data_IF_317029930551
#
_entry.id   IF_317029930551
#
_cell.length_a   1.000
_cell.length_b   1.000
_cell.length_c   1.000
_cell.angle_alpha   90.00
_cell.angle_beta   90.00
_cell.angle_gamma   90.00
#
_symmetry.space_group_name_H-M   'P 1'
#
loop_
_entity.id
_entity.type
_entity.pdbx_description
1 polymer ?
#
# COMPACT_ATOMS: atom_id res chain seq x y z
N UNK A 1 8.12 0.10 -22.86
CA UNK A 1 6.68 1.11 -22.29
C UNK A 1 5.14 -0.20 -22.83
N UNK A 2 4.52 0.25 -22.06
CA UNK A 2 2.81 0.05 -22.29
C UNK A 2 2.49 0.62 -23.58
N UNK A 3 2.15 -0.18 -24.40
CA UNK A 3 1.26 0.58 -25.51
C UNK A 3 -0.03 1.60 -25.16
N UNK A 4 0.15 2.64 -25.75
CA UNK A 4 -0.86 3.57 -25.07
C UNK A 4 -2.14 3.43 -25.86
N UNK A 5 -3.49 2.68 -25.39
CA UNK A 5 -4.97 2.85 -25.84
C UNK A 5 -5.63 3.60 -26.22
N UNK A 6 -5.29 5.13 -25.51
CA UNK A 6 -6.20 6.09 -25.71
C UNK A 6 -6.61 6.48 -24.36
N UNK A 7 -7.30 5.57 -23.63
CA UNK A 7 -8.14 6.28 -22.40
C UNK A 7 -7.28 5.02 -21.37
N UNK A 8 -7.34 5.95 -19.94
CA UNK A 8 -6.70 5.05 -19.07
C UNK A 8 -7.73 3.92 -18.35
N UNK A 9 -9.22 4.21 -18.39
CA UNK A 9 -10.33 3.04 -17.63
C UNK A 9 -9.85 1.94 -18.09
N UNK A 10 -10.09 1.34 -19.61
CA UNK A 10 -9.55 0.33 -19.82
C UNK A 10 -8.32 -0.29 -19.12
N UNK A 11 -7.62 0.33 -19.30
CA UNK A 11 -6.28 -0.21 -18.79
C UNK A 11 -6.35 -0.23 -16.89
N UNK A 12 -6.70 0.35 -16.23
CA UNK A 12 -7.14 -0.03 -15.08
C UNK A 12 -7.98 -0.83 -14.82
N UNK A 13 -9.12 -1.08 -15.66
CA UNK A 13 -10.09 -2.09 -15.43
C UNK A 13 -8.98 -3.69 -15.54
N UNK A 14 -8.22 -3.58 -16.55
CA UNK A 14 -7.50 -4.39 -16.99
C UNK A 14 -6.45 -5.10 -15.89
N UNK A 15 -5.85 -3.86 -15.41
CA UNK A 15 -4.87 -4.06 -14.23
C UNK A 15 -5.52 -4.86 -12.95
N UNK A 16 -6.76 -3.98 -12.29
CA UNK A 16 -7.77 -4.50 -11.47
C UNK A 16 -8.36 -6.30 -11.42
N UNK A 17 -8.57 -6.37 -12.75
CA UNK A 17 -8.75 -7.99 -13.31
C UNK A 17 -7.75 -8.89 -13.08
N UNK A 18 -6.57 -8.43 -13.27
CA UNK A 18 -5.14 -8.81 -13.71
C UNK A 18 -4.69 -9.38 -11.90
N UNK A 19 -5.20 -7.85 -11.45
CA UNK A 19 -4.65 -8.16 -9.58
C UNK A 19 -5.61 -9.10 -9.18
N UNK A 20 -6.85 -9.38 -9.24
CA UNK A 20 -7.66 -10.38 -8.63
C UNK A 20 -7.27 -11.96 -8.89
N UNK A 21 -6.76 -11.94 -10.20
CA UNK A 21 -6.77 -12.75 -10.78
C UNK A 21 -5.53 -13.59 -9.96
N UNK A 22 -4.44 -12.73 -9.83
CA UNK A 22 -3.40 -13.02 -8.77
C UNK A 22 -3.86 -13.19 -7.11
N UNK A 23 -4.64 -12.39 -7.11
CA UNK A 23 -4.86 -12.84 -5.72
C UNK A 23 -5.17 -14.22 -5.71
N UNK A 24 -6.35 -14.64 -6.63
CA UNK A 24 -7.35 -15.92 -6.45
C UNK A 24 -6.07 -16.87 -7.08
N UNK A 25 -5.30 -17.00 -7.64
CA UNK A 25 -3.83 -17.64 -7.80
C UNK A 25 -3.11 -18.37 -6.64
N UNK A 26 -3.09 -17.58 -5.89
CA UNK A 26 -1.93 -17.51 -5.02
C UNK A 26 -2.18 -17.79 -3.42
N UNK A 27 -3.77 -17.72 -3.36
CA UNK A 27 -4.69 -17.96 -2.31
C UNK A 27 -5.46 -19.55 -2.80
N UNK A 28 -5.36 -19.65 -3.87
CA UNK A 28 -5.85 -20.96 -4.25
C UNK A 28 -4.77 -22.27 -3.60
N UNK A 29 -3.41 -21.74 -3.88
CA UNK A 29 -2.39 -22.63 -3.62
C UNK A 29 -1.72 -22.64 -2.27
N UNK A 30 -1.84 -21.59 -1.86
CA UNK A 30 -1.59 -21.61 -0.58
C UNK A 30 -2.33 -21.61 0.36
N UNK A 31 -3.66 -21.89 0.36
CA UNK A 31 -4.90 -22.35 1.66
C UNK A 31 -4.82 -23.04 1.92
N UNK A 32 -4.80 -24.45 1.01
CA UNK A 32 -4.08 -26.00 1.62
C UNK A 32 -3.46 -26.03 2.25
N UNK A 33 -2.50 -25.00 2.29
CA UNK A 33 -1.39 -25.64 3.61
C UNK A 33 -1.32 -25.90 4.56
N UNK A 34 -1.50 -26.72 5.35
CA UNK A 34 -1.40 -26.57 7.12
C UNK A 34 -0.16 -26.39 7.84
N UNK A 35 -0.77 -25.75 8.84
CA UNK A 35 0.23 -24.99 9.54
C UNK A 35 1.35 -24.32 9.41
N UNK A 36 0.27 -23.44 8.06
CA UNK A 36 0.87 -22.36 7.75
C UNK A 36 -0.14 -21.05 7.87
N UNK A 37 0.82 -19.66 8.27
CA UNK A 37 0.29 -18.32 8.54
C UNK A 37 0.89 -17.62 7.37
N UNK A 38 0.03 -16.75 6.87
CA UNK A 38 0.52 -15.91 5.67
C UNK A 38 0.47 -14.07 6.17
N UNK A 39 0.84 -13.76 6.22
CA UNK A 39 0.81 -12.49 6.24
C UNK A 39 0.73 -11.27 4.97
N UNK A 40 -0.28 -10.72 4.58
CA UNK A 40 -0.15 -10.18 3.36
C UNK A 40 0.53 -8.33 3.71
N UNK A 41 1.24 -7.73 4.06
CA UNK A 41 1.24 -6.79 4.14
C UNK A 41 1.24 -5.76 3.14
N UNK A 42 0.32 -4.71 3.24
CA UNK A 42 -0.25 -3.37 2.48
C UNK A 42 0.89 -3.02 2.03
N UNK A 43 0.88 -2.36 0.38
CA UNK A 43 1.55 -2.00 -0.18
C UNK A 43 2.53 -0.73 0.38
N UNK A 44 3.35 -0.52 -0.36
CA UNK A 44 4.09 0.54 0.02
C UNK A 44 3.99 1.99 -0.77
N UNK A 45 3.28 3.04 -0.26
CA UNK A 45 2.91 4.62 -1.38
C UNK A 45 4.37 4.81 -1.35
N UNK A 46 4.35 5.19 -2.43
CA UNK A 46 5.56 6.55 -3.02
C UNK A 46 5.03 7.98 -2.55
N UNK A 47 6.00 8.58 -2.17
CA UNK A 47 5.63 10.37 -1.89
C UNK A 47 5.99 10.99 -3.00
N UNK A 48 4.88 11.43 -4.30
CA UNK A 48 5.47 12.59 -4.86
C UNK A 48 6.10 13.64 -4.46
N UNK A 49 5.40 14.65 -3.09
CA UNK A 49 6.22 15.25 -2.49
C UNK A 49 7.56 14.76 -2.38
N UNK A 50 8.15 13.97 -2.07
CA UNK A 50 9.44 13.27 -1.37
C UNK A 50 10.46 14.65 -2.46
N UNK A 51 10.46 14.51 -4.17
CA UNK A 51 10.67 15.63 -4.64
C UNK A 51 10.99 16.81 -4.69
N UNK A 52 10.19 17.70 -3.47
CA UNK A 52 10.36 18.74 -2.53
C UNK A 52 11.21 19.25 -2.42
N UNK A 53 11.93 20.68 -1.92
CA UNK A 53 12.87 20.89 -1.32
C UNK A 53 12.86 20.36 0.26
N UNK A 54 13.91 20.31 0.72
CA UNK A 54 14.13 19.33 2.00
C UNK A 54 13.19 20.19 3.36
N UNK A 55 13.33 21.19 3.63
CA UNK A 55 12.07 22.25 4.45
C UNK A 55 10.86 21.38 4.27
N UNK A 56 10.22 20.97 3.16
CA UNK A 56 9.11 20.01 3.41
C UNK A 56 9.06 18.73 3.61
N UNK A 57 10.17 17.96 3.53
CA UNK A 57 10.39 16.73 3.11
C UNK A 57 10.98 16.17 4.34
N UNK A 58 11.25 16.59 5.51
CA UNK A 58 12.60 16.05 6.39
C UNK A 58 11.91 15.76 7.88
N UNK A 59 10.07 16.03 7.69
CA UNK A 59 9.75 16.05 8.69
C UNK A 59 8.20 14.62 8.09
N UNK A 60 7.60 14.01 8.90
CA UNK A 60 6.37 13.19 8.79
C UNK A 60 5.51 14.53 8.53
N UNK A 61 4.26 14.17 7.62
CA UNK A 61 2.96 15.31 7.73
C UNK A 61 2.57 15.11 9.04
N UNK A 62 3.26 16.26 10.08
CA UNK A 62 2.45 16.75 11.19
C UNK A 62 1.25 17.98 11.01
N UNK A 63 0.40 17.83 11.89
CA UNK A 63 -0.90 18.42 12.32
C UNK A 63 -0.11 19.73 12.80
N UNK A 64 0.96 20.12 12.93
CA UNK A 64 1.66 21.37 13.39
C UNK A 64 2.06 22.15 12.78
N UNK A 65 2.23 21.91 11.32
CA UNK A 65 2.68 23.09 9.93
C UNK A 65 1.36 23.08 9.49
N UNK A 66 0.37 24.37 9.07
CA UNK A 66 -0.39 24.74 8.06
C UNK A 66 -0.41 23.63 7.07
N UNK A 67 -0.27 22.83 7.08
CA UNK A 67 -0.74 21.50 6.07
C UNK A 67 -2.22 20.73 6.68
N UNK A 68 -2.93 21.38 5.68
CA UNK A 68 -4.27 21.49 6.04
C UNK A 68 -4.89 19.52 6.70
N UNK A 69 -4.46 19.36 7.76
CA UNK A 69 -5.13 18.89 8.31
C UNK A 69 -4.84 16.92 7.92
N UNK A 70 -5.17 16.21 8.69
CA UNK A 70 -5.72 14.37 8.22
C UNK A 70 -6.66 14.88 7.14
N UNK A 71 -7.35 16.05 7.06
CA UNK A 71 -7.53 16.47 5.83
C UNK A 71 -7.01 16.47 5.00
N UNK A 72 -6.11 16.97 4.00
CA UNK A 72 -4.97 16.89 3.01
C UNK A 72 -5.30 15.27 2.61
N UNK A 73 -4.56 14.34 4.10
CA UNK A 73 -4.49 12.78 3.81
C UNK A 73 -5.87 12.08 3.67
N UNK A 74 -7.01 12.89 3.56
CA UNK A 74 -8.41 12.64 2.96
C UNK A 74 -8.92 13.70 2.00
N UNK A 75 -8.67 14.65 1.59
CA UNK A 75 -8.63 15.31 0.46
C UNK A 75 -8.04 14.22 -0.26
N UNK A 76 -6.66 14.01 -0.06
CA UNK A 76 -5.90 12.54 -0.95
C UNK A 76 -7.06 11.46 -1.14
N UNK A 77 -8.23 11.39 -1.01
CA UNK A 77 -9.23 10.12 -0.85
C UNK A 77 -10.36 10.76 -1.65
N UNK A 78 -9.89 11.99 -2.41
CA UNK A 78 -10.97 11.98 -3.71
C UNK A 78 -10.42 11.36 -4.59
N UNK A 79 -11.10 10.67 -5.50
CA UNK A 79 -10.36 10.01 -6.92
C UNK A 79 -10.34 10.83 -7.99
N UNK A 80 -11.39 12.45 -7.87
CA UNK A 80 -11.20 13.30 -8.91
C UNK A 80 -10.20 14.37 -8.87
N UNK A 81 -9.41 14.02 -7.49
CA UNK A 81 -7.86 15.02 -7.29
C UNK A 81 -6.53 14.37 -7.18
N UNK A 82 -6.65 13.09 -7.34
CA UNK A 82 -5.62 12.20 -7.27
C UNK A 82 -4.72 12.12 -8.89
N UNK A 83 -5.05 12.20 -9.99
CA UNK A 83 -4.65 12.58 -11.16
C UNK A 83 -3.76 13.69 -11.39
N UNK A 84 -4.16 14.97 -10.67
CA UNK A 84 -3.99 16.42 -10.67
C UNK A 84 -2.45 16.66 -9.74
N UNK A 85 -2.29 15.68 -8.53
CA UNK A 85 -1.45 15.35 -7.96
C UNK A 85 -0.41 14.15 -8.81
N UNK A 86 -0.52 13.12 -8.76
CA UNK A 86 0.79 12.30 -9.75
C UNK A 86 1.30 13.40 -10.72
N UNK A 87 0.72 14.75 -11.76
CA UNK A 87 0.96 14.91 -12.50
C UNK A 87 2.10 16.12 -12.01
N UNK A 88 1.50 16.58 -10.92
CA UNK A 88 2.85 18.23 -10.40
C UNK A 88 3.99 17.65 -9.84
N UNK A 89 3.87 16.50 -9.27
CA UNK A 89 5.02 15.89 -8.18
C UNK A 89 5.66 14.80 -8.33
N UNK A 90 5.48 14.16 -9.35
CA UNK A 90 6.23 12.72 -10.07
C UNK A 90 7.14 13.22 -10.87
N UNK A 91 6.77 14.21 -11.85
CA UNK A 91 7.17 14.35 -13.34
C UNK A 91 8.66 14.99 -12.85
N UNK A 92 9.61 14.72 -13.25
CA UNK A 92 10.96 15.59 -13.20
C UNK A 92 10.31 17.01 -14.48
N UNK A 93 10.83 17.89 -13.59
CA UNK A 93 10.65 19.39 -14.20
C UNK A 93 11.00 19.52 -15.39
N UNK A 94 12.04 18.57 -16.17
CA UNK A 94 12.88 18.52 -17.18
C UNK A 94 12.07 16.92 -18.29
N UNK A 95 11.49 15.98 -17.28
CA UNK A 95 10.56 15.37 -18.04
C UNK A 95 9.90 15.53 -19.76
N UNK A 96 10.43 14.96 -20.59
CA UNK A 96 9.39 14.89 -22.26
C UNK A 96 7.85 14.54 -21.42
N UNK A 97 7.06 14.54 -22.67
CA UNK A 97 6.20 14.50 -22.73
C UNK A 97 5.51 13.11 -23.04
N UNK A 98 6.08 12.33 -23.56
CA UNK A 98 6.55 10.67 -23.26
C UNK A 98 6.49 9.85 -21.89
N UNK A 99 7.56 10.92 -21.23
CA UNK A 99 8.04 10.36 -19.76
C UNK A 99 6.74 10.29 -18.80
N UNK A 100 6.04 12.10 -18.72
CA UNK A 100 5.46 12.53 -18.50
C UNK A 100 3.88 11.59 -18.43
N UNK A 101 3.93 10.85 -19.76
CA UNK A 101 2.82 10.01 -19.88
C UNK A 101 2.75 8.83 -19.41
N UNK A 102 3.78 7.88 -19.07
CA UNK A 102 4.30 6.97 -18.64
C UNK A 102 4.08 7.12 -16.81
N UNK A 103 4.71 7.98 -16.14
CA UNK A 103 4.35 8.39 -15.30
C UNK A 103 2.81 8.37 -14.59
N UNK A 104 1.91 9.29 -15.55
CA UNK A 104 0.90 9.26 -15.18
C UNK A 104 0.20 7.97 -15.28
N UNK A 105 0.22 7.20 -16.29
CA UNK A 105 0.16 5.43 -15.90
C UNK A 105 0.43 4.94 -14.84
N UNK A 106 1.56 5.02 -14.24
CA UNK A 106 1.75 4.09 -12.63
C UNK A 106 0.40 4.08 -12.14
N UNK A 107 -0.22 3.22 -11.86
CA UNK A 107 -1.13 3.12 -10.88
C UNK A 107 -1.02 3.08 -9.70
N UNK A 108 -0.41 4.37 -9.26
CA UNK A 108 -0.23 4.66 -7.57
C UNK A 108 -1.22 5.10 -7.19
N UNK A 109 -2.29 5.54 -7.83
CA UNK A 109 -3.60 5.70 -7.42
C UNK A 109 -4.59 4.40 -6.88
N UNK A 110 -4.13 3.43 -7.28
CA UNK A 110 -4.88 2.03 -7.42
C UNK A 110 -4.62 1.11 -6.45
N UNK A 111 -3.27 1.79 -5.34
CA UNK A 111 -2.60 1.04 -4.11
C UNK A 111 -3.75 0.64 -3.11
N UNK A 112 -4.44 1.83 -2.51
CA UNK A 112 -5.78 1.93 -1.63
C UNK A 112 -6.64 0.18 -2.32
N UNK A 113 -7.50 0.42 -3.59
CA UNK A 113 -7.97 -0.86 -4.10
C UNK A 113 -7.29 -1.75 -4.04
N UNK A 114 -5.86 -2.14 -4.37
CA UNK A 114 -5.34 -3.06 -4.75
C UNK A 114 -5.44 -3.70 -2.68
N UNK A 115 -5.08 -3.24 -2.15
CA UNK A 115 -5.07 -3.39 -0.47
C UNK A 115 -6.22 -4.12 -0.14
N UNK A 116 -7.45 -3.01 -0.48
CA UNK A 116 -8.84 -3.70 -0.31
C UNK A 116 -9.09 -4.48 -0.78
N UNK A 117 -9.03 -5.35 -2.21
CA UNK A 117 -9.00 -6.33 -2.09
C UNK A 117 -8.47 -7.81 -1.46
N UNK A 118 -7.15 -7.72 -1.34
CA UNK A 118 -6.74 -8.52 0.21
C UNK A 118 -7.11 -8.36 1.56
N UNK A 119 -7.64 -7.20 1.40
CA UNK A 119 -8.19 -7.22 2.96
C UNK A 119 -9.80 -7.73 3.22
N UNK A 120 -10.21 -7.26 1.88
CA UNK A 120 -11.79 -8.07 1.76
C UNK A 120 -11.71 -9.77 1.50
N UNK A 121 -10.71 -10.18 1.01
CA UNK A 121 -10.30 -11.68 0.77
C UNK A 121 -9.60 -12.47 2.64
N UNK A 122 -8.57 -11.19 2.99
CA UNK A 122 -8.33 -11.66 4.41
C UNK A 122 -9.63 -11.84 5.70
N UNK A 123 -10.46 -10.64 5.39
CA UNK A 123 -11.91 -10.92 6.19
C UNK A 123 -12.63 -11.92 5.84
N UNK A 124 -13.19 -11.64 4.81
CA UNK A 124 -13.33 -13.13 4.60
C UNK A 124 -13.13 -14.66 4.94
N UNK A 125 -11.69 -14.83 4.54
CA UNK A 125 -11.34 -16.19 5.34
C UNK A 125 -11.94 -16.51 6.69
N UNK A 126 -11.14 -15.34 7.53
CA UNK A 126 -11.54 -14.81 8.74
C UNK A 126 -12.97 -15.43 9.94
N UNK A 127 -14.10 -14.45 8.64
CA UNK A 127 -15.71 -15.10 8.90
C UNK A 127 -16.08 -16.56 9.12
N UNK A 128 -15.20 -17.03 7.39
CA UNK A 128 -15.77 -18.62 7.18
C UNK A 128 -14.98 -19.21 8.40
N UNK A 129 -13.58 -18.69 9.12
CA UNK A 129 -12.78 -19.24 10.14
C UNK A 129 -14.05 -19.43 11.43
N UNK A 130 -14.16 -18.41 12.00
CA UNK A 130 -15.08 -18.39 13.07
C UNK A 130 -16.33 -19.14 13.23
N UNK A 131 -16.84 -19.04 11.69
CA UNK A 131 -18.21 -19.59 11.21
C UNK A 131 -17.96 -21.05 11.33
N UNK A 132 -16.99 -21.67 11.66
CA UNK A 132 -16.75 -22.85 11.14
C UNK A 132 -17.08 -23.43 9.91
N UNK A 133 -16.99 -22.93 8.82
CA UNK A 133 -17.32 -22.85 7.46
C UNK A 133 -15.91 -22.77 6.74
N UNK A 134 -14.89 -23.10 7.18
CA UNK A 134 -13.43 -23.19 7.01
C UNK A 134 -13.27 -23.53 5.20
N UNK A 135 -12.78 -23.17 4.71
CA UNK A 135 -12.89 -23.49 3.49
C UNK A 135 -11.01 -23.61 3.30
N UNK A 136 -10.18 -23.38 3.92
CA UNK A 136 -8.62 -22.87 4.02
C UNK A 136 -7.98 -23.67 5.28
N UNK A 137 -6.94 -24.55 4.81
CA UNK A 137 -5.98 -24.53 6.15
C UNK A 137 -4.69 -23.66 6.56
N UNK A 138 -4.40 -23.19 5.51
CA UNK A 138 -3.65 -21.91 6.33
C UNK A 138 -4.60 -20.50 6.75
N UNK A 139 -3.78 -20.19 7.93
CA UNK A 139 -4.04 -19.09 8.40
C UNK A 139 -3.19 -17.47 7.84
N UNK A 140 -4.55 -16.37 7.64
CA UNK A 140 -4.58 -15.33 6.76
C UNK A 140 -4.80 -14.13 7.44
N UNK A 141 -3.49 -13.14 7.31
CA UNK A 141 -3.29 -12.22 8.60
C UNK A 141 -3.38 -10.88 7.25
N UNK A 142 -3.87 -10.23 7.52
CA UNK A 142 -4.12 -8.31 6.96
C UNK A 142 -2.74 -7.44 8.08
N UNK A 143 -1.66 -7.53 7.22
CA UNK A 143 -0.77 -6.40 8.04
C UNK A 143 -1.16 -5.08 7.82
N UNK A 144 -1.66 -4.13 8.21
CA UNK A 144 -1.97 -2.83 7.83
C UNK A 144 -1.30 -1.52 8.01
N UNK A 145 -0.08 -1.55 7.09
CA UNK A 145 1.16 -0.42 7.32
C UNK A 145 0.69 0.63 6.82
N UNK A 146 -0.32 1.02 5.59
CA UNK A 146 -0.20 1.70 4.44
C UNK A 146 -0.99 2.80 5.11
N UNK A 147 -1.87 3.06 6.09
CA UNK A 147 -1.74 4.80 6.61
C UNK A 147 -0.44 5.22 7.95
N UNK A 148 0.04 4.49 7.90
CA UNK A 148 1.63 4.82 8.64
C UNK A 148 2.59 5.19 7.93
N UNK A 149 2.86 4.44 6.48
CA UNK A 149 3.73 4.61 5.75
C UNK A 149 3.39 6.01 4.78
N UNK A 150 2.20 6.50 4.59
CA UNK A 150 1.53 7.78 3.63
C UNK A 150 1.79 8.81 4.54
N UNK A 151 2.49 8.69 5.68
CA UNK A 151 2.72 9.71 6.68
C UNK A 151 4.04 10.16 6.63
N UNK A 152 4.98 9.19 5.78
CA UNK A 152 6.32 9.40 6.25
C UNK A 152 7.24 9.59 5.07
N UNK A 153 6.73 10.49 4.14
CA UNK A 153 7.44 11.20 3.09
C UNK A 153 9.32 11.10 3.45
N UNK A 154 9.19 11.68 4.88
CA UNK A 154 10.46 11.71 5.68
C UNK A 154 11.23 10.50 5.61
N UNK A 155 10.96 9.31 5.29
CA UNK A 155 11.51 8.15 5.69
C UNK A 155 12.07 7.71 4.31
N UNK A 156 12.33 8.36 3.24
CA UNK A 156 12.56 7.69 2.22
C UNK A 156 14.65 7.73 1.99
N UNK A 157 15.42 6.89 1.20
CA UNK A 157 16.57 6.62 1.07
C UNK A 157 16.79 7.84 0.55
N UNK A 158 16.52 8.51 -0.05
CA UNK A 158 17.20 9.60 -1.23
C UNK A 158 16.11 10.76 -1.50
N UNK A 159 15.38 11.37 -0.50
CA UNK A 159 14.55 12.27 -1.02
C UNK A 159 14.73 13.63 -1.95
N UNK A 160 14.08 13.70 -3.32
CA UNK A 160 14.48 14.31 -4.12
C UNK A 160 15.08 13.51 -5.25
N UNK A 161 15.63 11.91 -5.39
CA UNK A 161 15.85 11.15 -6.40
C UNK A 161 15.16 9.62 -6.24
N UNK A 162 14.91 8.88 -4.86
CA UNK A 162 13.87 8.05 -4.87
C UNK A 162 13.09 7.83 -3.65
N UNK A 163 11.76 8.46 -3.91
CA UNK A 163 10.69 8.61 -2.89
C UNK A 163 9.81 7.13 -3.27
N UNK A 164 10.62 6.06 -3.19
CA UNK A 164 9.98 4.30 -3.46
C UNK A 164 10.64 3.62 -2.00
N UNK A 165 11.95 4.00 -1.74
CA UNK A 165 12.73 3.21 -0.70
C UNK A 165 12.86 3.60 0.07
N UNK A 166 12.99 3.34 1.69
CA UNK A 166 12.95 3.69 2.89
C UNK A 166 14.63 3.70 3.46
N UNK A 167 14.55 4.62 3.96
CA UNK A 167 16.10 4.86 4.92
C UNK A 167 15.94 3.52 6.09
N UNK A 168 17.01 3.02 6.48
CA UNK A 168 17.40 2.26 7.71
C UNK A 168 18.20 2.95 8.39
N UNK A 169 17.95 2.92 9.77
CA UNK A 169 16.59 2.42 10.64
C UNK A 169 14.91 3.41 9.85
N UNK A 170 13.95 3.29 10.04
CA UNK A 170 12.75 3.75 9.22
C UNK A 170 11.75 3.27 10.13
N UNK A 171 10.63 2.82 8.69
CA UNK A 171 9.46 2.80 8.49
C UNK A 171 9.56 0.64 8.48
N UNK A 172 10.84 0.40 7.58
CA UNK A 172 10.41 -0.69 7.75
C UNK A 172 10.83 -1.85 9.20
N UNK A 173 11.62 -1.10 9.72
CA UNK A 173 11.84 -1.48 11.41
C UNK A 173 10.77 -1.41 12.18
N UNK A 174 9.35 -0.31 11.83
CA UNK A 174 8.67 -1.01 12.61
C UNK A 174 7.43 -1.84 12.35
N UNK A 175 7.35 -1.66 10.40
CA UNK A 175 6.65 -3.24 10.17
C UNK A 175 7.14 -4.45 10.54
N UNK A 176 8.92 -4.30 10.78
CA UNK A 176 9.11 -5.87 11.20
C UNK A 176 8.67 -5.77 12.86
N UNK A 177 8.79 -4.67 13.33
CA UNK A 177 8.13 -4.73 15.11
C UNK A 177 6.91 -5.12 14.77
N UNK A 178 5.71 -4.47 13.87
CA UNK A 178 4.35 -5.14 13.96
C UNK A 178 4.37 -6.30 13.74
N UNK A 179 4.83 -7.14 12.56
CA UNK A 179 4.97 -8.51 12.54
C UNK A 179 5.65 -9.16 14.07
N UNK A 180 6.25 -8.70 14.46
CA UNK A 180 7.14 -9.85 15.79
C UNK A 180 5.79 -9.73 16.94
N UNK A 181 4.96 -8.53 17.10
CA UNK A 181 4.05 -8.61 17.75
C UNK A 181 2.95 -9.73 17.49
N UNK A 182 2.67 -9.82 16.04
CA UNK A 182 1.40 -10.41 15.60
C UNK A 182 2.21 -11.73 15.80
N UNK A 183 3.20 -12.06 15.54
CA UNK A 183 3.97 -13.62 15.92
C UNK A 183 3.85 -14.25 16.86
N UNK A 184 4.22 -13.33 18.13
CA UNK A 184 5.06 -13.72 19.37
C UNK A 184 3.72 -13.35 20.42
N UNK A 185 3.02 -12.03 20.54
CA UNK A 185 2.43 -11.53 21.56
C UNK A 185 0.99 -12.12 21.65
N UNK A 186 0.41 -12.49 20.39
CA UNK A 186 -1.18 -12.89 19.98
C UNK A 186 -1.48 -13.87 20.32
N UNK A 187 -0.28 -14.81 19.65
CA UNK A 187 -0.44 -16.39 19.81
C UNK A 187 -0.17 -16.86 21.39
N UNK A 188 0.46 -16.05 22.18
CA UNK A 188 0.67 -15.92 23.98
C UNK A 188 -0.54 -15.63 24.79
N UNK A 189 -1.54 -14.62 24.28
CA UNK A 189 -2.80 -14.55 25.31
C UNK A 189 -3.90 -15.58 24.48
N UNK A 190 -3.72 -15.92 23.12
CA UNK A 190 -4.70 -17.45 23.19
C UNK A 190 -4.62 -18.63 23.97
N UNK A 191 -2.75 -18.70 24.10
CA UNK A 191 -3.08 -19.93 25.07
C UNK A 191 -2.96 -19.89 26.89
N UNK A 192 -2.84 -18.26 27.08
CA UNK A 192 -3.54 -18.11 28.10
C UNK A 192 -4.89 -18.00 28.68
N UNK A 193 -5.68 -17.91 27.80
CA UNK A 193 -7.30 -17.95 27.65
C UNK A 193 -7.99 -19.38 27.69
N UNK A 194 -7.17 -20.29 27.56
CA UNK A 194 -7.78 -22.00 27.39
C UNK A 194 -7.27 -22.88 28.96
#
# INVERSE_FOLDING_TARGET
>A
MLPNPGTDAPEQDLVMVTYKEMINRLTTRLSPITNLSIYYRTTSPGHPTCLLPPASTSIPYNTLLPHPNSTVAKQLKDPSLIPARLEVSLVPPHANAEEKCGWQKWDWDLFDRHNALWRDFVQWEKECWDAGTETSDAKWFFLDVWNQALQRQDAHAEPGADCLHWCLPSLPEQWICHLHHALFMEGKEKKNKK
#
